data_IF_874773638605
#
_entry.id   IF_874773638605
#
_cell.length_a   1.000
_cell.length_b   1.000
_cell.length_c   1.000
_cell.angle_alpha   90.00
_cell.angle_beta   90.00
_cell.angle_gamma   90.00
#
_symmetry.space_group_name_H-M   'P 1'
#
loop_
_entity.id
_entity.type
_entity.pdbx_description
1 polymer ?
#
# COMPACT_ATOMS: atom_id res chain seq x y z
N UNK A 1 1.69 -9.97 -5.85
CA UNK A 1 2.38 -10.15 -6.99
C UNK A 1 2.39 -11.62 -7.24
N UNK A 2 1.38 -12.51 -8.01
CA UNK A 2 1.63 -14.13 -8.13
C UNK A 2 1.73 -14.39 -9.69
N UNK A 3 0.83 -13.28 -10.47
CA UNK A 3 0.70 -13.96 -11.71
C UNK A 3 1.62 -12.88 -12.38
N UNK A 4 2.37 -11.91 -12.51
CA UNK A 4 2.93 -11.45 -13.37
C UNK A 4 4.59 -11.97 -13.24
N UNK A 5 5.05 -12.14 -12.34
CA UNK A 5 5.85 -13.37 -12.32
C UNK A 5 5.93 -14.79 -13.05
N UNK A 6 4.80 -14.74 -13.65
CA UNK A 6 4.46 -16.22 -14.39
C UNK A 6 4.10 -15.78 -15.59
N UNK A 7 4.40 -14.49 -16.42
CA UNK A 7 4.34 -14.51 -17.70
C UNK A 7 5.30 -15.13 -18.79
N UNK A 8 4.50 -15.76 -19.62
CA UNK A 8 5.01 -16.62 -20.44
C UNK A 8 5.74 -18.27 -20.27
N UNK A 9 5.44 -18.52 -19.15
CA UNK A 9 5.58 -20.20 -18.14
C UNK A 9 4.82 -20.35 -17.95
N UNK A 10 4.22 -21.63 -17.50
CA UNK A 10 3.57 -22.67 -16.87
C UNK A 10 3.80 -22.76 -15.61
N UNK A 11 3.29 -22.25 -14.88
CA UNK A 11 3.98 -22.34 -13.02
C UNK A 11 3.54 -23.66 -12.65
N UNK A 12 2.75 -24.32 -13.00
CA UNK A 12 2.63 -26.22 -12.69
C UNK A 12 4.57 -26.95 -12.95
N UNK A 13 5.18 -26.32 -14.24
CA UNK A 13 6.55 -27.05 -14.50
C UNK A 13 7.39 -26.08 -13.65
N UNK A 14 7.50 -25.08 -12.29
CA UNK A 14 8.00 -24.37 -11.71
C UNK A 14 8.19 -25.19 -10.26
N UNK A 15 9.40 -24.96 -9.77
CA UNK A 15 9.41 -25.40 -8.27
C UNK A 15 8.94 -24.36 -7.63
N UNK A 16 8.15 -24.82 -6.50
CA UNK A 16 8.05 -23.12 -5.48
C UNK A 16 8.99 -23.28 -4.58
N UNK A 17 9.77 -22.41 -4.47
CA UNK A 17 11.19 -21.51 -3.62
C UNK A 17 10.65 -20.73 -2.75
N UNK A 18 9.19 -20.16 -2.35
CA UNK A 18 8.94 -19.23 -1.93
C UNK A 18 9.45 -19.16 -0.04
N UNK A 19 10.44 -20.19 0.42
CA UNK A 19 10.46 -20.35 1.65
C UNK A 19 12.00 -19.67 1.83
N UNK A 20 12.73 -19.65 0.76
CA UNK A 20 13.75 -18.65 0.86
C UNK A 20 13.74 -17.44 0.54
N UNK A 21 12.18 -17.32 0.68
CA UNK A 21 12.47 -15.44 0.44
C UNK A 21 12.89 -15.18 1.75
N UNK A 22 13.27 -13.49 1.95
CA UNK A 22 12.97 -13.01 3.54
C UNK A 22 11.93 -12.72 3.90
N UNK A 23 11.64 -13.20 5.17
CA UNK A 23 10.44 -12.50 6.15
C UNK A 23 9.71 -11.03 5.96
N UNK A 24 9.31 -10.61 5.38
CA UNK A 24 8.83 -9.21 5.40
C UNK A 24 8.73 -8.47 6.82
N UNK A 25 9.30 -7.60 7.30
CA UNK A 25 9.32 -6.71 8.14
C UNK A 25 7.50 -6.16 9.03
N UNK A 26 7.41 -6.48 9.93
CA UNK A 26 6.01 -5.92 10.33
C UNK A 26 5.53 -4.76 10.11
N UNK A 27 4.83 -3.99 9.99
CA UNK A 27 4.97 -2.78 10.31
C UNK A 27 4.61 -1.64 11.89
N UNK A 28 4.94 -1.04 12.06
CA UNK A 28 4.90 -0.55 13.40
C UNK A 28 3.33 -0.36 14.08
N UNK A 29 2.87 -0.98 14.89
CA UNK A 29 2.07 -0.93 15.85
C UNK A 29 0.52 -0.08 16.08
N UNK A 30 1.31 1.45 15.56
CA UNK A 30 0.40 2.45 15.22
C UNK A 30 -0.21 2.55 13.79
N UNK A 31 0.65 1.47 12.83
CA UNK A 31 0.25 2.02 11.38
C UNK A 31 -1.55 1.61 11.29
N UNK A 32 -2.12 2.38 10.30
CA UNK A 32 -3.34 2.05 10.41
C UNK A 32 -3.52 2.91 9.52
N UNK A 33 -4.86 3.17 8.13
CA UNK A 33 -5.42 4.35 7.49
C UNK A 33 -5.61 5.37 7.83
N UNK A 34 -5.01 6.63 7.22
CA UNK A 34 -5.13 7.83 7.70
C UNK A 34 -4.80 8.55 6.69
N UNK A 35 -5.36 10.10 6.57
CA UNK A 35 -5.17 11.11 5.77
C UNK A 35 -3.93 11.69 6.29
N UNK A 36 -3.37 12.56 5.61
CA UNK A 36 -1.98 12.89 5.72
C UNK A 36 -2.77 14.36 6.29
N UNK A 37 -1.76 14.88 7.11
CA UNK A 37 -2.06 16.45 7.60
C UNK A 37 -2.37 17.24 6.44
N UNK A 38 -3.70 18.39 6.47
CA UNK A 38 -3.98 18.76 5.40
C UNK A 38 -4.64 18.62 5.01
N UNK A 39 -5.23 16.95 4.84
CA UNK A 39 -6.06 16.51 3.83
C UNK A 39 -7.32 15.90 4.51
N UNK A 40 -8.82 15.92 4.19
CA UNK A 40 -9.49 15.32 5.16
C UNK A 40 -10.37 14.58 4.20
N UNK A 41 -11.80 13.73 4.55
CA UNK A 41 -12.32 13.12 3.45
C UNK A 41 -12.83 13.75 2.44
N UNK A 42 -12.85 15.39 2.49
CA UNK A 42 -13.70 16.50 1.49
C UNK A 42 -12.74 16.24 0.51
N UNK A 43 -11.52 15.60 0.59
CA UNK A 43 -10.57 15.78 -0.55
C UNK A 43 -10.47 14.90 -1.15
N UNK A 44 -11.80 13.73 -1.13
CA UNK A 44 -11.43 12.18 -1.95
C UNK A 44 -12.67 12.43 -3.44
N UNK A 45 -11.97 12.25 -4.33
CA UNK A 45 -12.76 12.24 -5.51
C UNK A 45 -13.60 10.67 -5.60
N UNK A 46 -14.27 10.89 -5.06
CA UNK A 46 -15.41 8.97 -5.13
C UNK A 46 -15.70 8.48 -6.33
N UNK A 47 -15.14 7.56 -6.49
CA UNK A 47 -15.61 6.91 -7.92
C UNK A 47 -16.10 5.71 -7.76
N UNK A 48 -15.86 4.74 -6.79
CA UNK A 48 -16.78 3.53 -6.36
C UNK A 48 -18.44 3.88 -5.97
N UNK A 49 -19.13 3.40 -6.98
CA UNK A 49 -20.75 4.06 -6.69
C UNK A 49 -21.57 3.19 -5.42
N UNK A 50 -21.15 1.72 -5.61
CA UNK A 50 -21.44 0.74 -4.56
C UNK A 50 -20.92 0.85 -3.36
N UNK A 51 -19.83 1.40 -3.35
CA UNK A 51 -19.23 1.55 -1.71
C UNK A 51 -18.03 2.87 -1.40
N UNK A 52 -19.18 3.60 -0.18
CA UNK A 52 -18.41 4.73 -0.06
C UNK A 52 -17.00 4.67 0.28
N UNK A 53 -16.21 5.50 0.00
CA UNK A 53 -15.11 5.55 0.57
C UNK A 53 -14.89 5.60 2.13
N UNK A 54 -13.98 4.96 2.59
CA UNK A 54 -14.17 4.63 4.36
C UNK A 54 -13.25 5.98 5.20
N UNK A 55 -14.06 6.47 5.86
CA UNK A 55 -13.62 7.49 7.12
C UNK A 55 -12.53 7.15 7.59
N UNK A 56 -11.48 7.81 7.74
CA UNK A 56 -9.76 7.61 8.45
C UNK A 56 -9.83 8.93 9.21
N UNK A 57 -9.18 8.95 10.75
CA UNK A 57 -8.39 10.01 11.07
C UNK A 57 -7.33 10.83 10.22
N UNK A 58 -6.98 12.04 10.92
CA UNK A 58 -6.75 13.14 9.72
C UNK A 58 -5.29 13.24 10.68
N UNK A 59 -4.07 13.13 10.34
CA UNK A 59 -2.92 13.12 10.99
C UNK A 59 -2.64 14.68 11.57
N UNK A 60 -2.30 14.87 12.51
CA UNK A 60 -2.03 15.97 13.64
C UNK A 60 -1.12 17.27 12.53
N UNK A 61 -1.03 18.37 12.46
CA UNK A 61 -0.40 19.25 12.22
C UNK A 61 -0.45 19.72 10.59
N UNK A 62 0.53 20.79 10.39
CA UNK A 62 0.30 21.53 8.86
C UNK A 62 0.88 20.14 7.66
N UNK A 63 0.05 20.21 6.26
CA UNK A 63 0.86 19.67 5.42
C UNK A 63 2.25 19.31 5.14
N UNK A 64 2.60 18.46 5.29
CA UNK A 64 4.07 17.82 4.77
C UNK A 64 4.35 18.28 3.46
N UNK A 65 5.44 17.86 3.32
CA UNK A 65 6.03 17.20 1.57
C UNK A 65 6.50 15.89 2.17
N UNK A 66 6.26 14.84 0.63
CA UNK A 66 6.77 13.41 1.23
C UNK A 66 7.97 14.02 0.68
N UNK A 67 9.30 12.79 1.27
CA UNK A 67 10.30 12.67 0.98
C UNK A 67 10.77 12.19 0.07
N UNK A 68 11.56 12.52 -1.04
CA UNK A 68 12.49 11.95 -1.94
C UNK A 68 12.90 10.47 -1.40
N UNK A 69 12.87 9.60 -2.23
CA UNK A 69 13.21 7.79 -2.02
C UNK A 69 15.04 8.04 -2.44
N UNK A 70 16.06 7.77 -1.88
CA UNK A 70 17.26 7.58 -1.76
C UNK A 70 17.36 7.06 -3.05
N UNK A 71 18.34 7.47 -4.39
CA UNK A 71 19.10 6.31 -5.24
C UNK A 71 20.17 5.98 -4.56
N UNK A 72 20.37 4.83 -4.19
CA UNK A 72 21.65 4.08 -3.81
C UNK A 72 22.56 3.61 -4.72
#
# INVERSE_FOLDING_TARGET
>A
MGRLALLGVDQSTLIDCSEVIPLAPPLPASSRPHFPAGKTHADIEQACADTPFPTFPTDPGPATKVAPVPNL
#
